data_IF_731548529374
#
_entry.id   IF_731548529374
#
_cell.length_a   1.000
_cell.length_b   1.000
_cell.length_c   1.000
_cell.angle_alpha   90.00
_cell.angle_beta   90.00
_cell.angle_gamma   90.00
#
_symmetry.space_group_name_H-M   'P 1'
#
loop_
_entity.id
_entity.type
_entity.pdbx_description
1 polymer ?
#
# COMPACT_ATOMS: atom_id res chain seq x y z
N UNK A 1 -6.85 -56.62 38.92
CA UNK A 1 -6.61 -56.01 40.50
C UNK A 1 -7.90 -56.66 41.52
N UNK A 2 -9.12 -56.79 40.95
CA UNK A 2 -10.33 -56.92 41.40
C UNK A 2 -10.19 -58.50 41.69
N UNK A 3 -9.98 -59.41 40.90
CA UNK A 3 -10.09 -60.82 40.84
C UNK A 3 -8.70 -61.36 42.15
N UNK A 4 -7.68 -60.67 41.81
CA UNK A 4 -6.59 -60.95 42.98
C UNK A 4 -7.28 -60.51 44.26
N UNK A 5 -7.97 -59.36 44.73
CA UNK A 5 -8.14 -59.23 45.94
C UNK A 5 -9.43 -60.35 46.15
N UNK A 6 -9.80 -60.86 45.40
CA UNK A 6 -11.24 -61.79 45.89
C UNK A 6 -10.75 -63.27 46.20
N UNK A 7 -9.92 -63.59 45.69
CA UNK A 7 -9.12 -65.02 45.85
C UNK A 7 -7.72 -65.15 45.45
N UNK A 8 -6.83 -64.26 45.09
CA UNK A 8 -5.38 -64.26 45.07
C UNK A 8 -4.47 -64.94 46.57
N UNK A 9 -3.58 -65.07 45.99
CA UNK A 9 -2.10 -64.98 46.95
C UNK A 9 -1.63 -63.67 47.01
N UNK A 10 -0.97 -63.30 47.98
CA UNK A 10 -0.22 -62.48 48.15
C UNK A 10 0.63 -61.27 47.15
N UNK A 11 1.36 -62.57 46.59
CA UNK A 11 1.86 -62.45 45.31
C UNK A 11 1.76 -61.49 44.30
N UNK A 12 0.30 -62.56 43.66
CA UNK A 12 -0.65 -62.14 43.29
C UNK A 12 -1.73 -60.74 43.13
N UNK A 13 -1.78 -60.52 44.14
CA UNK A 13 -2.10 -58.75 44.90
C UNK A 13 -1.08 -58.03 44.73
N UNK A 14 0.26 -58.27 45.04
CA UNK A 14 1.51 -57.08 44.80
C UNK A 14 1.35 -56.73 42.75
N UNK A 15 1.84 -58.04 42.19
CA UNK A 15 1.64 -57.83 41.01
C UNK A 15 0.66 -57.22 40.45
N UNK A 16 -0.48 -57.01 41.22
CA UNK A 16 -1.45 -57.21 40.60
C UNK A 16 -1.59 -55.33 40.54
N UNK A 17 -1.32 -55.03 42.06
CA UNK A 17 -0.82 -53.31 42.25
C UNK A 17 -0.10 -53.03 41.83
N UNK A 18 1.31 -53.61 41.54
CA UNK A 18 2.72 -53.01 40.22
C UNK A 18 2.27 -52.49 39.31
N UNK A 19 1.07 -53.77 38.39
CA UNK A 19 0.71 -53.77 37.14
C UNK A 19 -0.22 -52.25 37.06
N UNK A 20 -1.18 -51.75 38.24
CA UNK A 20 -1.91 -50.80 38.17
C UNK A 20 -1.32 -49.62 38.14
N UNK A 21 -0.33 -49.33 39.08
CA UNK A 21 0.91 -48.51 39.18
C UNK A 21 1.22 -48.24 38.17
N UNK A 22 1.58 -48.83 37.08
CA UNK A 22 2.31 -48.97 36.05
C UNK A 22 1.16 -48.42 34.66
N UNK A 23 0.04 -49.31 35.10
CA UNK A 23 -0.84 -48.63 33.63
C UNK A 23 -1.31 -47.10 34.35
N UNK A 24 -1.18 -46.38 35.38
CA UNK A 24 -1.33 -45.25 35.72
C UNK A 24 -0.38 -44.21 35.55
N UNK A 25 1.04 -44.68 35.68
CA UNK A 25 1.69 -44.06 35.43
C UNK A 25 2.00 -43.44 33.64
N UNK A 26 1.51 -44.85 32.49
CA UNK A 26 1.56 -45.18 31.25
C UNK A 26 0.42 -43.97 30.66
N UNK A 27 -0.89 -44.05 31.46
CA UNK A 27 -1.62 -43.18 30.82
C UNK A 27 -1.67 -41.60 31.42
N UNK A 28 -0.88 -41.29 32.60
CA UNK A 28 -0.66 -40.27 32.93
C UNK A 28 0.51 -39.46 31.85
N UNK A 29 1.20 -40.55 31.48
CA UNK A 29 2.69 -40.37 30.01
C UNK A 29 1.71 -39.62 28.99
N UNK A 30 0.42 -40.37 28.50
CA UNK A 30 -0.22 -40.58 27.33
C UNK A 30 -1.21 -38.99 27.60
N UNK A 31 -1.26 -38.67 28.45
CA UNK A 31 -2.46 -37.89 28.67
C UNK A 31 -1.01 -36.08 28.73
N UNK A 32 -0.11 -36.40 29.39
CA UNK A 32 0.93 -35.50 28.53
C UNK A 32 1.47 -35.03 27.57
N UNK A 33 1.39 -36.29 26.88
CA UNK A 33 1.41 -36.42 25.20
C UNK A 33 0.33 -35.80 24.69
N UNK A 34 -0.65 -36.19 24.60
CA UNK A 34 -1.48 -35.78 24.68
C UNK A 34 -1.69 -33.89 24.49
N UNK A 35 -1.62 -33.17 26.13
CA UNK A 35 -1.52 -32.20 26.36
C UNK A 35 -0.48 -30.97 25.10
N UNK A 36 0.72 -31.82 25.28
CA UNK A 36 1.61 -31.36 24.33
C UNK A 36 1.38 -30.88 23.15
N UNK A 37 1.07 -32.05 22.48
CA UNK A 37 0.47 -32.46 21.20
C UNK A 37 -0.75 -31.64 20.85
N UNK A 38 -1.95 -31.25 21.51
CA UNK A 38 -2.61 -29.76 21.32
C UNK A 38 -1.98 -28.87 21.86
N UNK A 39 -1.01 -28.50 22.84
CA UNK A 39 -0.22 -26.99 22.71
C UNK A 39 0.18 -26.58 21.37
N UNK A 40 0.79 -27.67 21.01
CA UNK A 40 1.40 -27.37 19.41
C UNK A 40 0.60 -26.89 18.18
N UNK A 41 -0.09 -27.79 18.20
CA UNK A 41 -1.99 -27.04 17.61
C UNK A 41 -2.10 -26.13 17.26
N UNK A 42 -2.75 -25.42 18.91
CA UNK A 42 -3.01 -24.11 19.13
C UNK A 42 -1.85 -23.21 18.96
N UNK A 43 -0.67 -23.65 18.83
CA UNK A 43 0.58 -22.34 18.58
C UNK A 43 0.49 -22.47 17.12
N UNK A 44 0.44 -23.28 16.45
CA UNK A 44 0.50 -23.68 14.94
C UNK A 44 -0.95 -23.27 14.40
N UNK A 45 -1.56 -23.20 15.02
CA UNK A 45 -3.26 -22.21 14.29
C UNK A 45 -2.87 -20.72 14.79
N UNK A 46 -2.55 -20.30 15.56
CA UNK A 46 -2.42 -18.83 16.37
C UNK A 46 -1.11 -18.46 15.35
N UNK A 47 0.09 -19.19 14.94
CA UNK A 47 1.25 -18.59 13.97
C UNK A 47 0.69 -18.84 12.37
N UNK A 48 -0.38 -19.36 12.42
CA UNK A 48 -0.88 -19.13 10.90
C UNK A 48 -1.90 -18.01 10.23
N UNK A 49 -3.09 -17.49 11.48
CA UNK A 49 -4.02 -17.19 11.20
C UNK A 49 -3.85 -15.74 11.69
N UNK A 50 -2.83 -15.12 12.47
CA UNK A 50 -2.48 -13.72 13.11
C UNK A 50 -2.29 -12.99 11.47
N UNK A 51 -0.64 -13.67 10.66
CA UNK A 51 -0.24 -13.04 9.90
C UNK A 51 -0.78 -13.01 8.24
N UNK A 52 -1.49 -14.15 8.49
CA UNK A 52 -2.80 -14.24 7.00
C UNK A 52 -3.73 -13.02 7.38
N UNK A 53 -4.02 -12.72 8.36
CA UNK A 53 -5.39 -11.90 8.46
C UNK A 53 -4.74 -10.53 8.45
N UNK A 54 -3.47 -10.33 8.88
CA UNK A 54 -3.07 -8.76 8.56
C UNK A 54 -2.77 -8.71 6.75
N UNK A 55 -1.95 -9.79 6.58
CA UNK A 55 -1.65 -9.89 5.07
C UNK A 55 -3.10 -9.44 4.32
N UNK A 56 -3.74 -9.96 4.18
CA UNK A 56 -5.15 -9.75 3.65
C UNK A 56 -6.00 -8.04 4.20
N UNK A 57 -5.99 -7.67 5.07
CA UNK A 57 -6.25 -6.16 5.16
C UNK A 57 -5.17 -5.21 4.83
N UNK A 58 -3.95 -5.48 4.74
CA UNK A 58 -2.98 -4.87 4.13
C UNK A 58 -3.35 -4.84 2.20
N UNK A 59 -3.53 -6.18 1.88
CA UNK A 59 -3.79 -6.36 0.64
C UNK A 59 -4.79 -5.67 -0.20
N UNK A 60 -5.81 -5.91 0.92
CA UNK A 60 -7.43 -4.92 0.40
C UNK A 60 -7.12 -3.35 0.43
N UNK A 61 -6.27 -3.03 1.60
CA UNK A 61 -6.28 -1.46 1.83
C UNK A 61 -5.35 -0.82 0.42
N UNK A 62 -4.66 -1.43 -0.13
CA UNK A 62 -3.33 -1.30 -1.21
C UNK A 62 -4.67 -1.27 -2.75
N UNK A 63 -5.71 -2.55 -2.83
CA UNK A 63 -6.18 -2.49 -3.52
C UNK A 63 -7.63 -1.24 -4.30
N UNK A 64 -7.84 -0.63 -2.29
CA UNK A 64 -8.80 0.51 -2.51
C UNK A 64 -7.37 1.56 -2.79
N UNK A 65 -6.99 1.90 -2.44
CA UNK A 65 -5.58 3.05 -2.86
C UNK A 65 -5.02 2.71 -4.41
N UNK A 66 -4.97 1.55 -4.70
CA UNK A 66 -4.78 1.72 -6.07
C UNK A 66 -6.11 1.78 -7.32
N UNK A 67 -7.38 1.59 -6.81
CA UNK A 67 -8.72 2.01 -7.36
C UNK A 67 -8.61 3.63 -7.27
N UNK A 68 -8.33 4.21 -6.26
CA UNK A 68 -8.21 5.37 -6.41
C UNK A 68 -7.32 6.22 -7.39
N UNK A 69 -6.11 6.06 -7.22
CA UNK A 69 -5.36 6.22 -8.36
C UNK A 69 -5.39 6.24 -9.27
N UNK A 70 -5.95 4.79 -10.27
CA UNK A 70 -6.47 4.66 -11.30
C UNK A 70 -7.89 5.54 -11.87
N UNK A 71 -8.83 5.82 -10.95
CA UNK A 71 -9.64 6.51 -11.00
C UNK A 71 -9.10 7.92 -11.66
N UNK A 72 -8.38 8.50 -10.86
CA UNK A 72 -7.54 9.86 -10.92
C UNK A 72 -6.88 9.93 -12.17
N UNK A 73 -6.33 8.68 -12.34
CA UNK A 73 -5.09 8.88 -13.64
C UNK A 73 -6.26 8.49 -14.67
N UNK A 74 -7.03 8.03 -14.41
CA UNK A 74 -8.20 8.14 -15.74
C UNK A 74 -9.08 9.22 -16.15
N UNK A 75 -9.30 10.33 -15.19
CA UNK A 75 -9.38 11.19 -15.56
C UNK A 75 -8.55 12.19 -15.88
N UNK A 76 -7.71 12.24 -15.82
CA UNK A 76 -6.51 12.99 -16.43
C UNK A 76 -6.51 12.87 -17.94
N UNK A 77 -6.25 11.55 -17.72
CA UNK A 77 -5.92 10.78 -19.44
C UNK A 77 -7.10 11.33 -20.36
N UNK A 78 -8.36 11.28 -20.03
CA UNK A 78 -9.48 11.63 -20.29
C UNK A 78 -9.71 13.16 -21.02
N UNK A 79 -8.86 14.14 -20.48
CA UNK A 79 -8.77 15.82 -20.07
C UNK A 79 -7.54 16.04 -21.54
N UNK A 80 -6.31 15.23 -21.51
CA UNK A 80 -5.43 15.35 -22.05
C UNK A 80 -5.79 14.77 -23.51
N UNK A 81 -6.90 13.67 -23.74
CA UNK A 81 -7.28 13.50 -25.21
C UNK A 81 -7.98 14.18 -25.58
N UNK A 82 -9.05 14.81 -24.87
CA UNK A 82 -9.50 15.93 -25.24
C UNK A 82 -8.79 17.01 -25.84
N UNK A 83 -7.50 17.23 -25.23
CA UNK A 83 -6.92 18.41 -25.28
C UNK A 83 -6.19 17.80 -27.00
N UNK A 84 -5.87 17.07 -27.23
CA UNK A 84 -4.90 16.20 -27.77
C UNK A 84 -5.75 16.09 -29.34
N UNK A 85 -7.04 16.09 -28.97
CA UNK A 85 -7.69 15.95 -30.00
C UNK A 85 -8.56 17.24 -30.60
N UNK A 86 -8.36 18.03 -29.59
CA UNK A 86 -8.43 19.55 -30.46
C UNK A 86 -7.19 20.65 -31.06
N UNK A 87 -6.00 19.68 -30.91
CA UNK A 87 -4.09 19.78 -31.41
C UNK A 87 -3.89 20.81 -29.98
N UNK A 88 -4.35 20.90 -28.35
CA UNK A 88 -4.11 22.00 -27.92
C UNK A 88 -3.09 21.42 -26.73
N UNK A 89 -2.67 19.79 -27.32
CA UNK A 89 -1.75 19.19 -26.24
C UNK A 89 -0.77 19.33 -27.50
N UNK A 90 0.39 19.84 -26.33
CA UNK A 90 2.07 19.83 -26.72
C UNK A 90 2.58 18.38 -27.29
N UNK A 91 3.93 19.09 -28.13
CA UNK A 91 4.64 17.55 -28.03
C UNK A 91 4.89 16.86 -27.31
N UNK A 92 5.30 17.92 -25.51
CA UNK A 92 5.36 17.48 -24.79
C UNK A 92 4.42 16.81 -23.94
N UNK A 93 3.30 16.96 -23.66
CA UNK A 93 1.93 16.59 -23.36
C UNK A 93 1.39 15.01 -24.09
N UNK A 94 1.82 15.19 -25.64
CA UNK A 94 1.59 14.12 -26.19
C UNK A 94 1.99 12.39 -25.74
N UNK A 95 3.47 12.50 -25.49
CA UNK A 95 4.68 12.05 -25.21
C UNK A 95 3.84 11.37 -23.50
N UNK A 96 3.59 12.24 -22.96
CA UNK A 96 3.40 12.36 -21.23
C UNK A 96 1.95 11.38 -21.28
N UNK A 97 0.82 11.26 -22.42
CA UNK A 97 -0.77 10.90 -22.38
C UNK A 97 -0.17 9.07 -22.80
N UNK A 98 0.73 9.32 -23.63
CA UNK A 98 1.40 7.64 -24.22
C UNK A 98 2.11 7.19 -22.62
N UNK A 99 3.02 7.77 -21.94
CA UNK A 99 3.07 6.90 -20.77
C UNK A 99 2.08 6.61 -19.87
N UNK A 100 0.86 7.59 -19.35
CA UNK A 100 0.10 7.68 -18.44
C UNK A 100 -1.07 6.18 -19.43
N UNK A 101 -1.18 6.27 -20.48
CA UNK A 101 -1.79 5.03 -21.10
C UNK A 101 -1.15 3.93 -20.47
N UNK A 102 0.47 3.80 -20.71
CA UNK A 102 1.17 2.92 -20.30
C UNK A 102 1.29 2.35 -19.08
N UNK A 103 1.23 3.09 -18.32
CA UNK A 103 1.05 3.36 -16.58
C UNK A 103 -0.30 2.58 -16.18
N UNK A 104 -1.48 3.36 -17.10
CA UNK A 104 -2.82 2.77 -16.51
C UNK A 104 -2.91 1.58 -17.00
N UNK A 105 -2.43 1.20 -17.70
CA UNK A 105 -2.41 -0.60 -18.46
C UNK A 105 -2.01 -1.37 -17.60
N UNK A 106 -0.66 -1.21 -16.85
CA UNK A 106 -0.14 -1.67 -15.94
C UNK A 106 -0.54 -1.39 -14.68
N UNK A 107 -1.09 -0.43 -14.14
CA UNK A 107 -2.42 -0.38 -12.63
C UNK A 107 -3.27 -1.52 -12.93
N UNK A 108 -3.59 -1.56 -13.73
CA UNK A 108 -5.05 -2.66 -13.89
C UNK A 108 -4.91 -4.04 -14.42
N UNK A 109 -3.49 -4.36 -14.82
CA UNK A 109 -3.02 -5.71 -14.53
C UNK A 109 -2.53 -6.00 -13.21
N UNK A 110 -2.22 -5.10 -12.41
CA UNK A 110 -1.71 -5.31 -11.45
C UNK A 110 -2.70 -5.26 -10.05
N UNK A 111 -3.72 -4.41 -10.60
CA UNK A 111 -4.66 -4.63 -9.60
C UNK A 111 -5.57 -5.60 -9.80
N UNK A 112 -6.01 -6.61 -11.26
CA UNK A 112 -6.19 -7.74 -11.10
C UNK A 112 -5.77 -8.73 -10.73
N UNK A 113 -4.27 -9.10 -10.41
CA UNK A 113 -3.45 -9.94 -9.93
C UNK A 113 -3.59 -9.71 -8.58
N UNK A 114 -3.70 -8.49 -8.02
CA UNK A 114 -3.74 -8.39 -6.53
C UNK A 114 -5.32 -8.68 -5.88
N UNK A 115 -6.09 -8.40 -6.73
CA UNK A 115 -7.78 -9.15 -6.40
C UNK A 115 -7.93 -10.77 -6.68
N UNK A 116 -7.18 -11.44 -7.54
CA UNK A 116 -6.49 -12.83 -7.84
C UNK A 116 -6.25 -13.26 -6.27
N UNK A 117 -4.81 -12.02 -6.32
CA UNK A 117 -4.49 -13.25 -4.96
C UNK A 117 -4.68 -12.84 -3.78
N UNK A 118 -5.80 -11.96 -3.34
CA UNK A 118 -6.44 -11.94 -2.18
C UNK A 118 -7.68 -12.88 -1.86
N UNK A 119 -8.85 -12.90 -3.22
CA UNK A 119 -9.33 -14.34 -3.39
C UNK A 119 -8.87 -15.61 -3.07
N UNK A 120 -7.12 -15.94 -3.33
CA UNK A 120 -6.57 -16.89 -2.79
C UNK A 120 -6.30 -17.00 -1.23
N UNK A 121 -6.02 -15.99 -0.91
CA UNK A 121 -5.76 -15.66 0.65
C UNK A 121 -6.92 -15.61 1.52
N UNK A 122 -8.01 -15.39 0.94
CA UNK A 122 -9.43 -15.77 1.65
C UNK A 122 -10.08 -17.03 1.91
N UNK A 123 -9.25 -17.86 0.61
CA UNK A 123 -10.21 -19.16 0.52
C UNK A 123 -9.04 -20.04 1.31
N UNK A 124 -7.73 -19.46 1.19
CA UNK A 124 -6.29 -20.30 2.17
C UNK A 124 -7.02 -19.98 3.92
N UNK A 125 -7.28 -19.40 4.17
CA UNK A 125 -7.65 -18.52 5.58
C UNK A 125 -8.89 -19.85 5.86
N UNK A 126 -10.13 -19.51 4.84
CA UNK A 126 -11.31 -20.42 5.20
C UNK A 126 -11.22 -21.75 5.21
N UNK A 127 -10.54 -22.31 4.58
CA UNK A 127 -9.91 -23.98 4.86
C UNK A 127 -8.57 -24.30 5.58
N UNK A 128 -7.93 -23.44 5.96
CA UNK A 128 -6.65 -23.75 6.66
C UNK A 128 -5.51 -24.31 6.23
N UNK A 129 -5.77 -24.22 4.39
CA UNK A 129 -4.75 -25.27 3.86
C UNK A 129 -3.68 -24.36 3.08
N UNK A 130 -2.30 -24.62 3.01
CA UNK A 130 -1.73 -23.11 2.08
C UNK A 130 -1.83 -22.07 2.46
N UNK A 131 -2.14 -21.43 3.95
CA UNK A 131 -2.33 -20.41 4.28
C UNK A 131 -0.60 -19.49 4.34
N UNK A 132 0.58 -20.15 4.18
CA UNK A 132 1.62 -19.73 4.62
C UNK A 132 1.72 -19.32 2.63
N UNK A 133 1.64 -20.47 1.73
CA UNK A 133 1.94 -19.95 0.03
C UNK A 133 0.77 -18.87 -0.31
N UNK A 134 0.04 -18.76 0.04
CA UNK A 134 -0.78 -17.97 0.31
C UNK A 134 -0.61 -16.27 0.28
N UNK A 135 -0.16 -16.23 1.53
CA UNK A 135 0.39 -14.64 2.29
C UNK A 135 1.43 -14.76 1.61
N UNK A 136 2.87 -14.98 1.00
CA UNK A 136 3.83 -14.77 0.16
C UNK A 136 3.19 -14.29 -1.03
N UNK A 137 1.74 -14.79 -1.60
CA UNK A 137 1.74 -14.69 -2.80
C UNK A 137 0.82 -13.30 -2.90
N UNK A 138 0.07 -13.30 -1.65
CA UNK A 138 -0.75 -11.87 -1.42
C UNK A 138 0.54 -10.83 -1.04
N UNK A 139 1.46 -10.99 -0.46
CA UNK A 139 2.94 -9.90 0.27
C UNK A 139 3.38 -9.48 -1.28
N UNK A 140 3.68 -10.29 -2.35
CA UNK A 140 4.35 -10.14 -3.51
C UNK A 140 3.35 -9.46 -4.75
N UNK A 141 1.87 -9.79 -4.34
CA UNK A 141 1.02 -8.72 -5.07
C UNK A 141 0.97 -7.59 -4.81
N UNK A 142 0.71 -7.23 -3.09
CA UNK A 142 0.83 -5.70 -2.73
C UNK A 142 2.12 -5.07 -2.90
N UNK A 143 3.72 -5.93 -3.26
CA UNK A 143 4.82 -4.93 -3.59
C UNK A 143 4.79 -4.43 -5.03
N UNK A 144 4.33 -5.44 -6.10
CA UNK A 144 4.17 -5.37 -7.16
C UNK A 144 2.89 -3.90 -7.61
N UNK A 145 1.84 -4.02 -7.30
CA UNK A 145 0.95 -2.67 -7.09
C UNK A 145 1.17 -1.56 -6.20
N UNK A 146 2.38 -1.70 -4.98
CA UNK A 146 2.83 -0.50 -5.29
C UNK A 146 3.51 0.22 -6.13
N UNK A 147 4.47 -0.40 -6.60
CA UNK A 147 5.25 -0.14 -7.70
C UNK A 147 4.11 0.28 -8.84
N UNK A 148 3.28 -0.52 -9.37
CA UNK A 148 2.56 0.27 -10.24
C UNK A 148 2.01 1.57 -9.91
N UNK A 149 1.25 1.60 -8.46
CA UNK A 149 0.51 2.74 -8.01
C UNK A 149 1.72 4.12 -8.16
N UNK A 150 2.83 3.68 -7.83
CA UNK A 150 3.69 4.63 -7.78
C UNK A 150 3.97 5.31 -9.24
N UNK A 151 4.19 4.00 -10.07
CA UNK A 151 4.37 4.89 -11.92
C UNK A 151 3.26 5.36 -12.35
N UNK A 152 1.79 5.23 -11.63
CA UNK A 152 0.61 5.37 -12.22
C UNK A 152 0.53 6.91 -11.70
N UNK A 153 0.93 7.25 -10.12
CA UNK A 153 1.08 8.60 -9.98
C UNK A 153 1.97 9.87 -10.41
N UNK A 154 2.69 8.88 -10.56
CA UNK A 154 4.25 10.00 -11.16
C UNK A 154 4.03 9.98 -12.66
N UNK A 155 3.14 9.33 -13.60
CA UNK A 155 2.62 9.37 -14.72
C UNK A 155 1.90 10.56 -14.51
N UNK A 156 0.32 10.13 -13.90
CA UNK A 156 -0.37 11.09 -13.61
C UNK A 156 -0.03 13.02 -13.51
N UNK A 157 1.22 13.12 -12.86
CA UNK A 157 1.75 14.34 -12.55
C UNK A 157 2.48 14.79 -13.53
N UNK A 158 3.07 14.16 -14.70
CA UNK A 158 3.65 14.68 -15.52
C UNK A 158 2.78 15.31 -16.35
N UNK A 159 1.62 13.98 -16.61
CA UNK A 159 0.74 14.57 -17.26
C UNK A 159 -0.16 15.75 -17.17
N UNK A 160 -0.49 16.13 -15.76
CA UNK A 160 -1.00 16.99 -15.37
C UNK A 160 -0.45 18.45 -15.37
N UNK A 161 1.14 18.43 -15.28
CA UNK A 161 1.84 19.32 -15.61
C UNK A 161 2.15 19.96 -17.07
N UNK A 162 1.96 19.08 -17.63
CA UNK A 162 1.76 18.94 -19.44
C UNK A 162 0.76 19.88 -20.00
N UNK A 163 -0.38 19.38 -18.98
CA UNK A 163 -1.63 19.95 -19.20
C UNK A 163 -1.55 21.44 -18.78
N UNK A 164 -1.39 21.64 -17.58
CA UNK A 164 -0.98 23.26 -17.11
C UNK A 164 0.19 24.30 -17.79
N UNK A 165 1.08 23.74 -18.51
CA UNK A 165 1.30 24.07 -19.63
C UNK A 165 1.08 24.78 -20.92
N UNK A 166 -0.25 23.89 -21.46
CA UNK A 166 -0.83 24.26 -22.54
C UNK A 166 -1.75 25.75 -22.34
N UNK A 167 -1.95 25.75 -21.11
CA UNK A 167 -3.31 26.72 -20.85
C UNK A 167 -2.48 28.05 -21.03
N UNK A 168 -1.18 28.27 -20.86
CA UNK A 168 -0.18 29.43 -21.24
C UNK A 168 0.40 29.62 -22.54
N UNK A 169 0.29 29.33 -22.95
CA UNK A 169 0.73 30.00 -24.34
C UNK A 169 -0.53 31.07 -25.07
N UNK A 170 -0.08 32.14 -25.10
CA UNK A 170 -0.76 33.24 -25.83
C UNK A 170 -1.35 32.72 -27.40
N UNK A 171 -2.53 32.87 -27.17
CA UNK A 171 -2.70 33.43 -28.98
C UNK A 171 -2.24 33.68 -29.51
N UNK A 172 -1.30 33.39 -30.54
CA UNK A 172 -0.45 34.72 -31.71
C UNK A 172 -1.97 34.90 -32.62
N UNK A 173 -2.63 36.20 -31.64
CA UNK A 173 -3.47 37.31 -32.63
C UNK A 173 -2.73 37.59 -34.10
N UNK A 174 -2.80 36.35 -35.17
CA UNK A 174 -2.65 36.75 -36.21
C UNK A 174 -2.96 38.58 -37.34
N UNK A 175 -2.47 39.74 -36.21
CA UNK A 175 -2.76 40.80 -36.54
C UNK A 175 -1.78 40.96 -37.86
N UNK A 176 -2.70 40.87 -39.00
CA UNK A 176 -2.77 41.69 -40.28
C UNK A 176 -2.15 42.99 -40.72
N UNK A 177 -0.88 43.19 -40.43
CA UNK A 177 -0.32 44.61 -40.35
C UNK A 177 0.80 44.43 -40.79
N UNK A 178 0.37 45.46 -42.28
CA UNK A 178 1.83 45.87 -43.12
C UNK A 178 2.96 46.61 -42.64
N UNK A 179 4.26 46.07 -43.22
CA UNK A 179 5.43 46.13 -43.60
C UNK A 179 5.79 47.71 -43.40
N UNK A 180 6.73 48.14 -42.59
CA UNK A 180 7.67 49.62 -42.78
C UNK A 180 8.83 49.33 -41.80
N UNK A 181 9.91 49.30 -43.16
CA UNK A 181 11.45 49.60 -42.20
C UNK A 181 11.51 50.68 -41.24
N UNK A 182 12.66 50.19 -40.58
CA UNK A 182 13.40 51.74 -39.86
C UNK A 182 14.36 51.13 -38.64
N UNK A 183 15.52 51.03 -39.43
CA UNK A 183 16.90 51.30 -38.77
C UNK A 183 16.92 51.21 -37.22
N UNK A 184 17.94 50.42 -36.97
CA UNK A 184 19.58 50.83 -36.20
C UNK A 184 19.59 51.46 -34.52
N UNK A 185 19.61 50.46 -33.82
CA UNK A 185 20.24 51.11 -32.62
C UNK A 185 20.53 50.64 -31.50
N UNK A 186 21.44 50.07 -30.66
CA UNK A 186 22.05 49.79 -29.56
C UNK A 186 21.09 49.63 -28.40
N UNK A 187 21.90 48.49 -27.83
CA UNK A 187 21.98 48.28 -25.58
C UNK A 187 20.95 48.24 -25.04
N UNK A 188 20.40 47.73 -24.59
CA UNK A 188 20.95 47.26 -23.19
C UNK A 188 20.50 45.52 -22.63
N UNK A 189 21.24 44.84 -22.34
CA UNK A 189 20.68 43.71 -21.00
C UNK A 189 21.00 44.73 -19.44
N UNK A 190 20.12 44.34 -19.20
CA UNK A 190 20.01 44.67 -17.80
C UNK A 190 18.68 43.75 -16.62
N UNK A 191 19.23 42.45 -16.57
CA UNK A 191 18.74 41.92 -15.52
C UNK A 191 18.81 42.06 -14.03
N UNK A 192 17.30 42.21 -13.18
CA UNK A 192 17.77 42.12 -11.65
C UNK A 192 15.82 41.86 -11.33
N UNK A 193 15.50 41.05 -11.07
CA UNK A 193 15.58 40.49 -9.83
C UNK A 193 14.46 41.51 -8.47
N UNK A 194 13.29 41.00 -8.03
CA UNK A 194 12.81 39.90 -7.36
C UNK A 194 11.59 40.34 -7.00
N UNK A 195 10.22 39.49 -7.14
CA UNK A 195 8.73 39.44 -6.31
C UNK A 195 8.11 40.30 -6.08
N UNK A 196 7.14 40.10 -5.11
CA UNK A 196 5.60 39.85 -5.85
C UNK A 196 4.73 40.95 -5.56
N UNK A 197 3.58 41.58 -6.13
CA UNK A 197 2.66 42.52 -5.70
C UNK A 197 1.56 42.00 -6.08
N UNK A 198 0.96 41.67 -4.81
CA UNK A 198 -0.63 41.26 -4.66
C UNK A 198 -0.91 42.35 -4.52
N UNK A 199 -2.62 42.15 -5.67
CA UNK A 199 -3.48 43.36 -5.70
C UNK A 199 -4.69 42.63 -6.00
N UNK A 200 -5.51 43.28 -5.04
CA UNK A 200 -6.80 43.24 -4.96
C UNK A 200 -7.83 43.36 -5.43
N UNK A 201 -8.61 42.14 -6.11
CA UNK A 201 -9.70 42.23 -6.60
C UNK A 201 -10.50 43.36 -6.69
N UNK A 202 -11.47 44.18 -7.62
CA UNK A 202 -12.50 45.09 -7.14
C UNK A 202 -13.68 44.06 -7.50
N UNK A 203 -15.14 43.90 -6.47
CA UNK A 203 -15.99 43.22 -6.63
C UNK A 203 -16.83 44.53 -7.10
N UNK A 204 -17.82 44.03 -8.02
CA UNK A 204 -19.26 45.10 -8.22
C UNK A 204 -20.27 43.89 -8.42
N UNK A 205 -21.20 43.75 -7.46
CA UNK A 205 -22.37 43.08 -7.31
C UNK A 205 -23.74 43.12 -8.13
N UNK A 206 -24.67 42.22 -8.18
CA UNK A 206 -26.03 42.39 -7.38
C UNK A 206 -26.45 41.51 -6.96
N UNK A 207 -27.71 41.65 -6.01
CA UNK A 207 -28.27 41.52 -5.20
C UNK A 207 -29.62 40.29 -4.90
N UNK A 208 -29.92 39.95 -4.08
CA UNK A 208 -31.17 39.53 -3.67
C UNK A 208 -30.88 38.03 -2.45
N UNK A 209 -31.14 38.39 -1.78
CA UNK A 209 -32.66 38.45 -1.02
C UNK A 209 -32.78 37.07 0.06
N UNK A 210 -32.91 36.88 1.03
CA UNK A 210 -33.10 37.34 2.78
C UNK A 210 -32.63 36.91 4.06
N UNK A 211 -33.33 37.65 5.38
CA UNK A 211 -33.20 37.34 6.64
C UNK A 211 -32.20 36.74 7.28
N UNK A 212 -31.12 37.00 8.32
CA UNK A 212 -31.82 38.26 9.61
C UNK A 212 -31.39 36.79 10.48
N UNK A 213 -30.76 36.92 11.77
CA UNK A 213 -30.02 37.55 13.03
C UNK A 213 -29.27 37.58 13.47
N UNK A 214 -28.75 38.86 14.13
CA UNK A 214 -27.49 39.19 15.04
C UNK A 214 -26.40 38.09 15.76
N UNK A 215 -25.31 39.03 15.59
CA UNK A 215 -24.61 38.37 17.55
C UNK A 215 -22.91 38.76 16.74
N UNK A 216 -22.68 40.04 16.97
CA UNK A 216 -21.81 41.20 17.48
C UNK A 216 -20.19 40.37 18.22
N UNK A 217 -19.07 40.95 17.31
CA UNK A 217 -17.77 41.45 18.67
C UNK A 217 -16.95 40.49 17.83
N UNK A 218 -15.72 41.43 17.47
CA UNK A 218 -14.27 41.34 18.32
C UNK A 218 -12.82 39.96 17.89
N UNK A 219 -12.36 40.49 17.12
CA UNK A 219 -10.86 39.97 16.70
C UNK A 219 -10.36 40.12 18.20
N UNK A 220 -9.70 38.67 18.16
CA UNK A 220 -8.43 38.23 19.16
C UNK A 220 -8.61 36.98 19.48
N UNK A 221 -7.19 35.96 18.97
CA UNK A 221 -7.12 34.47 20.16
C UNK A 221 -8.46 33.69 19.73
N UNK A 222 -7.14 32.14 19.37
CA UNK A 222 -7.33 30.78 19.49
C UNK A 222 -8.71 30.13 18.95
N UNK A 223 -8.08 29.22 17.84
CA UNK A 223 -8.32 27.99 17.98
C UNK A 223 -7.89 27.23 16.86
N UNK A 224 -6.64 26.69 16.91
CA UNK A 224 -6.11 25.52 15.99
C UNK A 224 -5.27 24.60 17.04
N UNK A 225 -5.41 23.69 17.08
CA UNK A 225 -4.64 22.69 17.81
C UNK A 225 -3.47 21.96 16.53
N UNK A 226 -2.43 22.50 16.67
CA UNK A 226 -1.49 22.03 15.68
C UNK A 226 -0.93 20.72 15.86
N UNK A 227 -1.19 19.66 15.39
CA UNK A 227 -0.32 18.72 15.77
C UNK A 227 0.39 18.15 15.08
N UNK A 228 1.21 18.73 14.82
CA UNK A 228 2.04 18.33 13.28
C UNK A 228 2.83 17.17 14.27
N UNK A 229 2.58 16.13 14.02
CA UNK A 229 3.43 14.54 14.32
C UNK A 229 3.05 13.57 12.98
N UNK A 230 4.54 13.18 12.56
CA UNK A 230 4.60 12.04 11.81
C UNK A 230 6.19 12.41 11.19
N UNK A 231 7.28 12.43 11.24
CA UNK A 231 8.29 11.26 11.13
C UNK A 231 8.34 10.63 10.30
N UNK A 232 9.03 11.23 9.22
CA UNK A 232 9.57 10.76 8.45
C UNK A 232 10.61 9.84 8.73
N UNK A 233 9.98 8.25 8.32
CA UNK A 233 10.78 7.54 8.94
C UNK A 233 10.14 6.04 8.73
N UNK A 234 10.31 6.18 7.38
CA UNK A 234 9.92 4.58 6.38
C UNK A 234 10.71 4.10 5.26
N UNK A 235 11.98 4.71 4.75
CA UNK A 235 12.32 3.84 3.78
C UNK A 235 13.46 2.61 4.52
N UNK A 236 14.26 2.62 5.76
CA UNK A 236 15.11 2.35 6.56
C UNK A 236 14.66 0.90 7.36
N UNK A 237 13.50 1.38 7.30
CA UNK A 237 13.59 -0.28 8.25
C UNK A 237 12.90 -0.99 7.47
N UNK A 238 12.52 -0.85 5.91
CA UNK A 238 11.96 -1.96 5.33
C UNK A 238 13.00 -2.43 4.92
N UNK A 239 14.33 -1.81 4.38
CA UNK A 239 15.35 -2.63 3.98
C UNK A 239 16.19 -2.91 4.98
N UNK A 240 16.03 -2.53 6.35
CA UNK A 240 16.51 -3.67 7.00
C UNK A 240 15.84 -4.99 7.11
N UNK A 241 14.81 -5.24 7.02
CA UNK A 241 14.15 -7.01 7.13
C UNK A 241 14.27 -7.63 6.05
N UNK A 242 15.03 -7.26 5.01
CA UNK A 242 15.33 -7.78 3.80
C UNK A 242 16.81 -8.48 3.75
N UNK A 243 17.73 -7.35 4.71
CA UNK A 243 19.08 -8.18 4.77
C UNK A 243 19.12 -9.27 5.78
N UNK A 244 18.30 -9.40 6.94
CA UNK A 244 18.49 -10.00 7.73
C UNK A 244 17.88 -11.77 7.17
N UNK A 245 16.68 -11.50 6.15
CA UNK A 245 16.24 -13.06 5.45
C UNK A 245 17.15 -13.56 4.44
N UNK A 246 18.12 -12.82 4.57
CA UNK A 246 19.32 -13.07 3.45
C UNK A 246 20.55 -13.56 3.92
N UNK A 247 20.65 -12.83 5.22
CA UNK A 247 21.43 -13.38 6.55
C UNK A 247 21.54 -14.37 6.68
N UNK A 248 20.37 -15.34 7.20
CA UNK A 248 19.83 -15.90 7.93
C UNK A 248 19.92 -17.41 6.98
N UNK A 249 20.01 -17.67 5.68
CA UNK A 249 19.84 -18.29 4.71
C UNK A 249 21.42 -19.00 4.48
N UNK A 250 22.00 -18.17 4.68
CA UNK A 250 24.00 -18.29 4.19
C UNK A 250 25.10 -19.31 5.41
N UNK A 251 24.12 -19.17 6.64
CA UNK A 251 24.29 -19.74 7.88
C UNK A 251 23.96 -21.40 8.12
N UNK A 252 23.07 -21.88 6.95
CA UNK A 252 23.01 -23.13 7.00
C UNK A 252 23.35 -23.75 5.72
N UNK A 253 24.68 -23.98 5.58
CA UNK A 253 25.35 -24.87 4.63
C UNK A 253 25.63 -25.70 5.32
N UNK A 254 25.27 -26.70 5.00
CA UNK A 254 26.21 -28.03 6.24
C UNK A 254 27.18 -28.03 5.75
N UNK A 255 28.51 -28.78 6.60
CA UNK A 255 29.97 -29.20 5.91
C UNK A 255 29.33 -30.19 5.67
N UNK A 256 30.14 -30.75 4.60
CA UNK A 256 29.98 -31.78 3.55
C UNK A 256 31.35 -32.58 4.71
N UNK A 257 31.42 -33.87 5.09
CA UNK A 257 32.23 -34.60 5.66
C UNK A 257 32.62 -35.30 4.40
N UNK A 258 34.14 -35.52 4.45
CA UNK A 258 34.58 -36.67 3.17
C UNK A 258 34.54 -37.61 3.54
N UNK A 259 34.33 -38.76 3.02
CA UNK A 259 34.20 -40.24 3.01
C UNK A 259 36.21 -40.43 2.60
N UNK A 260 35.70 -41.42 3.74
CA UNK A 260 37.69 -42.41 3.73
C UNK A 260 37.68 -43.42 2.44
#
# INVERSE_FOLDING_TARGET
>A
LNTAIGSGTQSQINAAVNAAIEAIANLNAKAGMAASANGGLAAAITANTSPAAQAQAELANAIATANGVSTTLAGTIVTAQGLNASGQLSGAGQVALVAALAAQTNLANMLTAAQNALGALIAAINSNVGVTGAVATATQAQLNLSTAVSGALKANANLSAAIGTTTTTPTPTTTTGTTTAGTTGSSAVAGFETSPQVSAGSETGTQGATTQTQGQTVAGVQNLPSTSSSQDTSPLVLLGAALMAVGGALLRRPKEQPAV
#
